data_IF_658940217243
#
_entry.id   IF_658940217243
#
_cell.length_a   1.000
_cell.length_b   1.000
_cell.length_c   1.000
_cell.angle_alpha   90.00
_cell.angle_beta   90.00
_cell.angle_gamma   90.00
#
_symmetry.space_group_name_H-M   'P 1'
#
loop_
_entity.id
_entity.type
_entity.pdbx_description
1 polymer ?
#
# COMPACT_ATOMS: atom_id res chain seq x y z
N UNK A 1 13.12 -4.27 -0.42
CA UNK A 1 13.12 -5.70 -0.14
C UNK A 1 13.58 -6.09 -1.24
N UNK A 2 13.23 -6.19 -2.69
CA UNK A 2 13.63 -6.62 -3.43
C UNK A 2 14.05 -6.06 -5.18
N UNK A 3 14.65 -4.81 -3.80
CA UNK A 3 15.64 -3.71 -5.58
C UNK A 3 17.15 -3.66 -4.43
N UNK A 4 17.90 -3.98 -5.38
CA UNK A 4 19.50 -3.82 -4.87
C UNK A 4 19.59 -2.40 -4.45
N UNK A 5 21.25 -2.17 -4.05
CA UNK A 5 21.52 -1.08 -4.02
C UNK A 5 21.59 0.47 -5.15
N UNK A 6 21.47 -0.74 -6.26
CA UNK A 6 21.85 0.43 -7.57
C UNK A 6 20.02 0.65 -7.89
N UNK A 7 18.70 -0.13 -7.35
CA UNK A 7 17.58 0.22 -7.54
C UNK A 7 16.88 -1.06 -8.84
N UNK A 8 18.17 -1.97 -9.13
CA UNK A 8 17.53 -3.00 -9.83
C UNK A 8 16.73 -3.96 -8.98
N UNK A 9 15.42 -5.05 -10.09
CA UNK A 9 15.38 -5.61 -9.40
C UNK A 9 15.66 -7.21 -9.19
N UNK A 10 15.81 -7.46 -7.94
CA UNK A 10 15.61 -8.73 -7.63
C UNK A 10 14.63 -9.86 -8.06
N UNK A 11 14.29 -9.86 -9.32
CA UNK A 11 13.63 -11.10 -9.67
C UNK A 11 13.44 -12.11 -8.51
N UNK A 12 14.46 -12.84 -9.02
CA UNK A 12 14.68 -14.23 -8.16
C UNK A 12 13.93 -13.99 -6.45
N UNK A 13 14.14 -13.42 -5.61
CA UNK A 13 13.85 -12.95 -5.07
C UNK A 13 12.13 -12.62 -4.39
N UNK A 14 11.88 -11.42 -5.77
CA UNK A 14 10.88 -11.09 -5.86
C UNK A 14 9.35 -12.71 -5.96
N UNK A 15 10.11 -13.54 -6.67
CA UNK A 15 9.31 -14.72 -7.37
C UNK A 15 9.19 -15.84 -5.94
N UNK A 16 10.73 -16.10 -5.30
CA UNK A 16 10.47 -16.76 -3.64
C UNK A 16 9.62 -16.19 -2.84
N UNK A 17 9.58 -14.64 -2.75
CA UNK A 17 8.82 -14.06 -1.95
C UNK A 17 7.08 -14.35 -2.15
N UNK A 18 7.06 -14.17 -3.23
CA UNK A 18 5.12 -14.17 -3.80
C UNK A 18 5.25 -16.33 -3.88
N UNK A 19 6.00 -17.19 -4.07
CA UNK A 19 5.79 -18.26 -3.84
C UNK A 19 5.69 -18.09 -2.01
N UNK A 20 6.81 -18.09 -1.14
CA UNK A 20 6.55 -18.55 0.65
C UNK A 20 5.30 -17.55 0.71
N UNK A 21 4.90 -16.23 0.13
CA UNK A 21 3.44 -15.84 0.68
C UNK A 21 2.37 -16.30 -0.19
N UNK A 22 2.24 -17.45 -0.73
CA UNK A 22 1.11 -17.82 -1.48
C UNK A 22 1.22 -19.49 -0.58
N UNK A 23 1.90 -19.67 -0.07
CA UNK A 23 2.23 -20.87 0.21
C UNK A 23 1.82 -20.75 2.06
N UNK A 24 2.31 -19.88 2.74
CA UNK A 24 1.55 -19.32 4.01
C UNK A 24 0.63 -18.77 4.00
N UNK A 25 -0.20 -18.31 2.66
CA UNK A 25 -1.63 -17.96 2.63
C UNK A 25 -2.48 -19.29 2.74
N UNK A 26 -1.90 -20.12 1.90
CA UNK A 26 -2.82 -21.81 1.46
C UNK A 26 -2.94 -22.46 2.95
N UNK A 27 -1.85 -22.52 3.60
CA UNK A 27 -1.42 -23.13 5.24
C UNK A 27 -2.89 -21.86 5.93
N UNK A 28 -2.19 -21.27 6.05
CA UNK A 28 -3.00 -20.15 6.98
C UNK A 28 -4.81 -20.78 6.92
N UNK A 29 -5.18 -20.31 5.58
CA UNK A 29 -6.84 -20.64 5.18
C UNK A 29 -6.75 -22.09 5.61
N UNK A 30 -6.22 -23.07 5.74
CA UNK A 30 -6.55 -24.39 5.69
C UNK A 30 -6.46 -24.65 7.24
N UNK A 31 -5.49 -23.88 7.98
CA UNK A 31 -5.19 -24.37 9.28
C UNK A 31 -5.21 -23.35 10.10
N UNK A 32 -4.47 -22.16 10.42
CA UNK A 32 -4.04 -21.37 11.73
C UNK A 32 -4.93 -20.21 11.26
N UNK A 33 -5.84 -19.54 10.11
CA UNK A 33 -6.32 -18.34 10.07
C UNK A 33 -7.35 -18.63 11.16
N UNK A 34 -8.01 -19.33 11.59
CA UNK A 34 -8.94 -19.20 12.98
C UNK A 34 -8.65 -19.05 13.85
N UNK A 35 -7.68 -20.02 14.70
CA UNK A 35 -6.88 -19.57 16.15
C UNK A 35 -6.51 -18.83 15.84
N UNK A 36 -5.59 -18.32 15.00
CA UNK A 36 -4.78 -16.81 15.11
C UNK A 36 -5.57 -16.04 15.21
N UNK A 37 -6.89 -15.55 14.26
CA UNK A 37 -7.93 -14.62 14.76
C UNK A 37 -8.76 -14.96 15.99
N UNK A 38 -9.13 -15.64 16.48
CA UNK A 38 -9.31 -15.83 18.12
C UNK A 38 -8.70 -15.78 19.06
N UNK A 39 -6.86 -15.75 18.99
CA UNK A 39 -6.21 -15.60 19.51
C UNK A 39 -5.78 -13.36 19.57
N UNK A 40 -5.67 -12.92 18.42
CA UNK A 40 -5.35 -11.54 18.23
C UNK A 40 -6.80 -10.90 18.21
N UNK A 41 -8.05 -11.31 18.40
CA UNK A 41 -9.95 -10.90 18.60
C UNK A 41 -9.80 -10.39 19.82
N UNK A 42 -8.71 -10.88 20.93
CA UNK A 42 -8.50 -10.65 22.18
C UNK A 42 -8.04 -9.20 22.71
N UNK A 43 -7.58 -9.06 21.90
CA UNK A 43 -6.53 -7.66 21.49
C UNK A 43 -7.12 -6.54 21.31
N UNK A 44 -8.58 -6.48 20.80
CA UNK A 44 -9.53 -5.66 20.70
C UNK A 44 -9.73 -4.22 21.69
N UNK A 45 -9.54 -3.32 21.04
CA UNK A 45 -9.44 -2.10 22.29
C UNK A 45 -9.85 -1.01 21.63
N UNK A 46 -10.79 0.29 22.44
CA UNK A 46 -10.95 1.26 21.71
C UNK A 46 -9.86 1.97 20.83
N UNK A 47 -8.66 2.08 21.04
CA UNK A 47 -7.68 2.82 20.37
C UNK A 47 -7.31 1.80 19.13
N UNK A 48 -7.79 1.24 19.06
CA UNK A 48 -7.46 0.42 17.90
C UNK A 48 -8.71 0.90 16.97
N UNK A 49 -10.09 1.80 17.16
CA UNK A 49 -10.89 1.90 16.33
C UNK A 49 -10.10 3.63 15.74
N UNK A 50 -9.89 4.46 16.64
CA UNK A 50 -8.80 5.47 16.48
C UNK A 50 -7.70 5.31 15.36
N UNK A 51 -6.94 4.02 15.57
CA UNK A 51 -6.00 3.98 15.14
C UNK A 51 -6.51 3.71 13.29
N UNK A 52 -7.66 3.28 13.11
CA UNK A 52 -8.16 2.56 11.93
C UNK A 52 -8.61 3.73 11.46
N UNK A 53 -9.05 4.97 11.67
CA UNK A 53 -9.21 5.64 11.20
C UNK A 53 -8.71 7.00 10.52
N UNK A 54 -6.97 6.79 11.49
CA UNK A 54 -5.84 7.51 10.49
C UNK A 54 -5.29 6.66 9.34
N UNK A 55 -5.20 5.25 9.78
CA UNK A 55 -4.68 4.53 8.26
C UNK A 55 -5.61 4.15 7.78
N UNK A 56 -6.73 4.85 7.28
CA UNK A 56 -7.77 4.61 6.56
C UNK A 56 -7.15 4.86 5.19
N UNK A 57 -7.42 3.84 4.05
CA UNK A 57 -7.00 4.28 2.84
C UNK A 57 -7.86 5.03 2.38
N UNK A 58 -8.71 5.78 1.93
CA UNK A 58 -9.29 7.06 1.61
C UNK A 58 -8.44 8.10 1.98
N UNK A 59 -8.25 8.12 3.52
CA UNK A 59 -7.05 9.24 4.42
C UNK A 59 -5.57 9.44 3.82
N UNK A 60 -5.14 7.75 3.11
CA UNK A 60 -3.45 7.75 2.79
C UNK A 60 -4.06 8.30 1.27
N UNK A 61 -4.59 8.52 0.35
CA UNK A 61 -4.74 8.68 -0.97
C UNK A 61 -5.16 10.16 -0.47
N UNK A 62 -6.48 10.77 0.03
CA UNK A 62 -6.30 11.89 -0.09
C UNK A 62 -5.16 12.91 0.64
N UNK A 63 -4.54 12.25 1.46
CA UNK A 63 -3.15 13.41 2.20
C UNK A 63 -2.07 13.27 1.36
N UNK A 64 -1.52 12.11 0.70
CA UNK A 64 -0.41 12.14 -0.09
C UNK A 64 -0.74 12.96 -1.32
N UNK A 65 -2.07 12.73 -1.76
CA UNK A 65 -2.61 13.65 -3.39
C UNK A 65 -2.44 15.06 -2.73
N UNK A 66 -3.09 15.51 -1.82
CA UNK A 66 -3.15 17.13 -0.95
C UNK A 66 -1.18 17.50 -1.09
N UNK A 67 -0.54 16.19 -0.56
CA UNK A 67 0.88 16.95 -0.83
C UNK A 67 1.80 17.00 -2.30
N UNK A 68 0.64 15.90 -2.72
CA UNK A 68 1.20 15.85 -4.52
C UNK A 68 0.78 17.27 -4.88
N UNK A 69 -0.64 17.72 -4.80
CA UNK A 69 -1.07 18.65 -5.40
C UNK A 69 0.19 19.88 -5.23
N UNK A 70 0.02 20.22 -3.84
CA UNK A 70 0.52 21.17 -3.07
C UNK A 70 2.76 21.28 -3.52
N UNK A 71 3.17 20.36 -4.31
CA UNK A 71 4.57 19.58 -5.12
C UNK A 71 4.27 20.13 -6.06
N UNK A 72 3.02 20.28 -6.76
CA UNK A 72 2.50 20.51 -8.02
C UNK A 72 2.66 22.24 -8.19
N UNK A 73 1.47 22.55 -7.48
CA UNK A 73 1.19 24.19 -7.02
C UNK A 73 2.64 25.02 -6.96
N UNK A 74 3.81 24.79 -5.60
CA UNK A 74 5.03 25.02 -5.67
C UNK A 74 5.63 25.40 -6.90
N UNK A 75 5.75 23.92 -7.66
CA UNK A 75 6.36 23.50 -9.18
C UNK A 75 6.08 24.65 -9.99
N UNK A 76 5.22 24.92 -10.30
CA UNK A 76 4.34 25.50 -11.13
C UNK A 76 4.61 26.97 -11.04
N UNK A 77 4.10 27.27 -9.99
CA UNK A 77 4.60 29.02 -9.25
C UNK A 77 6.17 29.23 -9.80
N UNK A 78 6.79 28.43 -8.87
CA UNK A 78 8.50 28.50 -9.31
C UNK A 78 8.67 28.30 -11.13
N UNK A 79 8.01 27.64 -11.91
CA UNK A 79 8.17 27.68 -13.59
C UNK A 79 7.69 29.05 -13.87
N UNK A 80 6.44 29.58 -13.77
CA UNK A 80 6.01 30.86 -14.02
C UNK A 80 6.94 31.86 -14.09
N UNK A 81 7.38 31.91 -12.81
CA UNK A 81 8.43 33.06 -12.32
C UNK A 81 9.71 32.84 -12.96
N UNK A 82 10.21 31.84 -13.93
CA UNK A 82 11.33 31.65 -14.27
C UNK A 82 11.35 31.70 -15.92
N UNK A 83 9.92 31.20 -16.37
CA UNK A 83 9.59 31.96 -17.77
C UNK A 83 8.99 32.96 -18.06
N UNK A 84 8.89 33.76 -16.92
CA UNK A 84 8.68 35.28 -17.32
C UNK A 84 9.96 36.33 -17.17
N UNK A 85 10.95 35.44 -16.31
CA UNK A 85 12.11 36.27 -16.33
C UNK A 85 13.25 35.87 -17.61
N UNK A 86 12.90 34.83 -18.63
CA UNK A 86 13.39 34.42 -19.40
C UNK A 86 13.35 35.01 -21.01
N UNK A 87 12.50 35.43 -21.08
CA UNK A 87 12.42 36.06 -22.51
C UNK A 87 11.61 35.21 -23.48
N UNK A 88 11.88 33.51 -23.33
CA UNK A 88 11.45 32.90 -24.16
C UNK A 88 10.52 32.05 -24.11
N UNK A 89 10.12 31.74 -25.64
CA UNK A 89 8.66 31.50 -25.76
C UNK A 89 8.55 29.93 -24.94
N UNK A 90 7.13 30.41 -23.88
CA UNK A 90 6.77 28.68 -23.32
C UNK A 90 6.13 27.98 -24.19
N UNK A 91 6.78 26.57 -23.98
CA UNK A 91 6.32 25.32 -24.78
C UNK A 91 6.15 24.77 -23.57
N UNK A 92 4.53 24.16 -23.54
CA UNK A 92 3.89 23.26 -22.99
C UNK A 92 4.45 21.93 -22.96
N UNK A 93 4.81 21.21 -24.08
CA UNK A 93 5.55 19.41 -24.00
C UNK A 93 7.20 20.26 -23.03
N UNK A 94 7.51 21.41 -23.53
CA UNK A 94 8.75 21.13 -22.76
C UNK A 94 8.76 21.41 -21.18
N UNK A 95 7.77 22.11 -20.84
CA UNK A 95 7.57 22.07 -19.43
C UNK A 95 6.76 21.04 -18.98
N UNK A 96 5.91 20.49 -19.37
CA UNK A 96 5.69 18.89 -19.12
C UNK A 96 6.63 17.94 -19.04
N UNK A 97 7.48 17.64 -20.03
CA UNK A 97 8.66 17.08 -19.85
C UNK A 97 9.70 17.19 -18.91
N UNK A 98 9.87 18.33 -18.65
CA UNK A 98 10.92 18.73 -17.14
C UNK A 98 10.48 18.63 -16.00
N UNK A 99 8.97 18.99 -16.16
CA UNK A 99 8.10 18.30 -14.93
C UNK A 99 8.22 17.03 -14.90
N UNK A 100 7.43 16.08 -15.46
CA UNK A 100 8.04 14.98 -15.07
C UNK A 100 9.04 14.36 -15.00
N UNK A 101 10.24 15.01 -15.34
CA UNK A 101 11.27 14.25 -14.65
C UNK A 101 11.76 15.06 -13.35
N UNK A 102 11.15 15.92 -13.19
CA UNK A 102 11.35 16.50 -11.51
C UNK A 102 10.69 15.84 -10.67
N UNK A 103 9.36 15.63 -10.79
CA UNK A 103 8.37 14.76 -10.20
C UNK A 103 8.36 13.61 -10.27
N UNK A 104 8.74 12.66 -10.96
CA UNK A 104 9.05 11.45 -10.92
C UNK A 104 10.33 10.58 -10.22
N UNK A 105 10.77 11.29 -9.20
CA UNK A 105 11.91 11.39 -7.75
C UNK A 105 11.63 12.03 -6.99
N UNK A 106 10.55 12.47 -6.47
CA UNK A 106 10.19 13.46 -5.64
C UNK A 106 9.50 12.63 -4.63
N UNK A 107 9.24 12.59 -3.45
CA UNK A 107 9.32 11.64 -2.28
C UNK A 107 7.42 11.94 -2.14
N UNK A 108 6.72 12.73 -2.42
CA UNK A 108 5.40 13.24 -2.35
C UNK A 108 4.81 11.85 -3.54
N UNK A 109 5.27 12.01 -4.50
CA UNK A 109 4.72 11.89 -6.00
C UNK A 109 5.18 9.94 -5.84
N UNK A 110 6.32 9.55 -5.12
CA UNK A 110 6.72 8.18 -5.07
C UNK A 110 5.88 7.50 -3.91
N UNK A 111 5.64 8.41 -3.15
CA UNK A 111 4.59 7.61 -1.78
C UNK A 111 3.21 7.43 -2.35
N UNK A 112 2.41 8.55 -3.11
CA UNK A 112 1.30 8.53 -3.75
C UNK A 112 1.22 7.18 -4.83
N UNK A 113 1.98 6.95 -5.57
CA UNK A 113 1.88 6.40 -6.52
C UNK A 113 2.09 4.73 -5.98
N UNK A 114 2.94 4.28 -4.97
CA UNK A 114 2.86 3.28 -4.15
C UNK A 114 1.52 2.99 -3.09
N UNK A 115 1.06 3.57 -2.89
CA UNK A 115 -0.43 3.71 -1.90
C UNK A 115 -1.65 4.12 -3.50
N UNK A 116 -1.38 4.38 -4.62
CA UNK A 116 -2.73 4.25 -5.28
C UNK A 116 -2.26 3.08 -6.32
N UNK A 117 -0.63 2.48 -6.50
CA UNK A 117 -0.55 1.03 -7.10
C UNK A 117 -1.11 0.03 -6.18
N UNK A 118 -0.71 -0.10 -4.94
CA UNK A 118 -1.42 -1.42 -4.12
C UNK A 118 -2.60 -0.86 -3.65
N UNK A 119 -3.88 -0.03 -3.64
CA UNK A 119 -4.74 0.29 -3.61
C UNK A 119 -5.93 -0.58 -4.30
N UNK A 120 -4.74 -0.02 -5.82
CA UNK A 120 -6.08 -0.10 -7.41
C UNK A 120 -5.89 -2.15 -7.38
N UNK A 121 -4.12 -2.99 -6.75
CA UNK A 121 -4.05 -3.70 -7.19
C UNK A 121 -4.73 -4.84 -5.96
N UNK A 122 -5.37 -4.18 -4.65
CA UNK A 122 -5.70 -5.07 -3.51
C UNK A 122 -7.36 -4.77 -4.08
N UNK A 123 -8.56 -3.52 -4.81
CA UNK A 123 -9.52 -3.73 -4.98
C UNK A 123 -9.83 -4.70 -6.19
N UNK A 124 -8.66 -4.75 -7.02
CA UNK A 124 -8.98 -6.46 -8.16
C UNK A 124 -8.88 -7.55 -7.37
N UNK A 125 -7.68 -8.09 -6.91
CA UNK A 125 -7.32 -9.05 -6.13
C UNK A 125 -9.16 -9.36 -5.11
N UNK A 126 -9.16 -8.27 -4.82
CA UNK A 126 -10.34 -8.40 -3.64
C UNK A 126 -11.88 -9.04 -4.22
N UNK A 127 -12.04 -8.63 -5.22
CA UNK A 127 -13.29 -9.09 -5.77
C UNK A 127 -12.99 -9.88 -7.03
N UNK A 128 -11.62 -10.40 -7.18
CA UNK A 128 -11.45 -12.00 -7.96
C UNK A 128 -11.78 -13.03 -6.68
N UNK A 129 -10.82 -12.42 -5.56
CA UNK A 129 -10.83 -14.05 -4.60
C UNK A 129 -12.24 -14.02 -4.01
N UNK A 130 -12.77 -12.66 -3.64
CA UNK A 130 -14.27 -12.70 -2.80
C UNK A 130 -14.40 -13.53 -1.33
N UNK A 131 -13.60 -13.39 -0.75
CA UNK A 131 -13.12 -14.46 0.65
C UNK A 131 -14.29 -13.39 1.78
N UNK A 132 -15.10 -14.13 3.05
CA UNK A 132 -15.52 -13.57 3.70
C UNK A 132 -14.99 -13.00 4.64
N UNK A 133 -15.46 -12.13 5.25
CA UNK A 133 -15.05 -11.66 6.41
C UNK A 133 -14.84 -12.61 7.72
N UNK A 134 -14.46 -11.80 8.43
CA UNK A 134 -14.47 -12.40 9.84
C UNK A 134 -15.94 -12.79 10.58
N UNK A 135 -16.74 -11.49 10.31
CA UNK A 135 -18.24 -11.06 10.85
C UNK A 135 -19.00 -12.92 10.63
N UNK A 136 -18.77 -13.05 9.56
CA UNK A 136 -19.12 -14.49 9.39
C UNK A 136 -18.89 -15.60 10.02
N UNK A 137 -18.16 -15.91 10.44
CA UNK A 137 -17.69 -16.91 10.93
C UNK A 137 -17.90 -16.58 12.46
N UNK A 138 -17.88 -15.22 12.96
CA UNK A 138 -18.22 -14.93 14.41
C UNK A 138 -19.76 -15.00 14.65
N UNK A 139 -20.78 -14.81 13.98
CA UNK A 139 -22.27 -14.82 13.94
C UNK A 139 -22.84 -16.24 13.36
N UNK A 140 -22.37 -16.69 12.88
CA UNK A 140 -22.51 -18.06 11.67
C UNK A 140 -21.69 -19.81 11.47
N UNK A 141 -20.61 -19.27 12.41
CA UNK A 141 -19.08 -19.76 12.35
C UNK A 141 -19.09 -20.77 10.68
N UNK A 142 -19.26 -19.75 9.62
CA UNK A 142 -18.50 -20.06 8.38
C UNK A 142 -17.91 -19.20 8.05
N UNK A 143 -16.93 -19.76 7.27
CA UNK A 143 -15.92 -19.42 5.82
C UNK A 143 -15.78 -19.65 4.54
N UNK A 144 -15.58 -18.78 3.64
CA UNK A 144 -15.74 -19.24 2.06
C UNK A 144 -15.29 -18.05 1.53
N UNK A 145 -15.73 -18.20 0.14
CA UNK A 145 -15.47 -17.86 -0.97
C UNK A 145 -16.59 -17.30 -1.76
N UNK A 146 -16.43 -16.01 -2.33
CA UNK A 146 -17.64 -15.56 -3.19
C UNK A 146 -16.93 -14.88 -4.95
N UNK A 147 -16.16 -15.57 -5.25
CA UNK A 147 -15.40 -14.67 -6.42
C UNK A 147 -16.10 -13.75 -7.37
N UNK A 148 -15.80 -12.67 -8.16
CA UNK A 148 -16.25 -11.79 -8.16
C UNK A 148 -17.34 -11.08 -7.54
N UNK A 149 -17.15 -11.11 -6.10
CA UNK A 149 -17.96 -9.89 -5.43
C UNK A 149 -17.82 -8.83 -5.61
N UNK A 150 -18.72 -7.53 -5.69
CA UNK A 150 -18.18 -6.29 -5.48
C UNK A 150 -19.12 -6.06 -3.71
N UNK A 151 -19.54 -6.91 -3.35
CA UNK A 151 -20.33 -6.88 -1.78
C UNK A 151 -19.08 -6.54 -0.93
N UNK A 152 -19.24 -6.04 0.25
CA UNK A 152 -18.27 -5.27 1.23
C UNK A 152 -17.68 -6.89 1.88
N UNK A 153 -18.72 -7.19 2.35
CA UNK A 153 -19.25 -8.52 3.13
C UNK A 153 -18.34 -9.55 2.42
N UNK A 154 -18.00 -9.86 1.69
CA UNK A 154 -17.09 -11.21 0.57
C UNK A 154 -15.65 -10.47 0.60
N UNK A 155 -15.70 -9.20 0.59
CA UNK A 155 -14.44 -8.70 0.15
C UNK A 155 -13.01 -8.32 0.91
N UNK A 156 -12.67 -9.74 1.99
CA UNK A 156 -11.74 -9.89 3.03
C UNK A 156 -10.26 -9.78 2.39
N UNK A 157 -10.53 -10.66 1.39
CA UNK A 157 -8.64 -10.84 1.14
C UNK A 157 -8.48 -9.52 -0.71
N UNK A 158 -7.14 -9.21 -0.35
CA UNK A 158 -6.50 -8.80 0.76
C UNK A 158 -6.63 -7.82 1.87
N UNK A 159 -6.33 -7.27 2.88
CA UNK A 159 -6.57 -6.51 3.50
C UNK A 159 -6.29 -5.05 2.96
N UNK A 160 -7.01 -3.96 2.84
CA UNK A 160 -6.95 -3.31 2.12
C UNK A 160 -5.75 -2.14 2.83
N UNK A 161 -6.61 -1.62 3.93
CA UNK A 161 -5.29 -0.67 4.56
C UNK A 161 -4.34 -1.29 5.34
N UNK A 162 -3.99 -2.38 5.69
CA UNK A 162 -2.81 -2.97 5.35
C UNK A 162 -1.94 -2.60 4.14
N UNK A 163 -2.22 -3.27 3.10
CA UNK A 163 -1.89 -3.13 1.79
C UNK A 163 -1.34 -1.81 1.42
N UNK A 164 -2.61 -0.68 1.14
CA UNK A 164 -1.91 1.06 1.29
C UNK A 164 -1.01 1.58 2.54
N UNK A 165 -1.05 1.30 3.72
CA UNK A 165 -0.70 1.47 4.92
C UNK A 165 1.06 0.71 4.90
N UNK A 166 1.06 -0.70 4.42
CA UNK A 166 2.65 -1.00 3.48
C UNK A 166 3.36 -0.14 2.56
N UNK A 167 2.43 0.07 1.49
CA UNK A 167 3.20 0.50 0.46
C UNK A 167 3.93 1.87 0.58
N UNK A 168 2.77 2.80 1.59
CA UNK A 168 3.19 4.18 1.77
C UNK A 168 4.42 4.15 2.60
N UNK A 169 4.37 3.58 3.98
CA UNK A 169 5.15 3.38 4.98
C UNK A 169 6.71 2.95 4.34
N UNK A 170 6.76 1.93 3.48
CA UNK A 170 7.78 1.10 3.36
C UNK A 170 7.88 2.05 2.28
N UNK A 171 8.21 3.03 1.39
CA UNK A 171 7.76 3.62 0.44
C UNK A 171 8.97 4.74 1.33
N UNK A 172 8.20 5.35 2.29
CA UNK A 172 8.87 6.60 3.49
C UNK A 172 9.90 6.20 3.72
N UNK A 173 9.81 4.75 4.78
CA UNK A 173 11.52 4.44 4.97
C UNK A 173 12.87 4.00 3.84
N UNK A 174 12.24 3.70 2.57
CA UNK A 174 12.80 3.36 1.37
C UNK A 174 13.97 4.90 1.29
N UNK A 175 13.00 6.05 1.32
CA UNK A 175 13.45 7.63 0.96
C UNK A 175 13.72 8.33 2.14
N UNK A 176 13.52 7.87 3.42
CA UNK A 176 14.32 7.99 4.62
C UNK A 176 14.87 7.16 5.16
N UNK A 177 15.69 6.23 4.93
CA UNK A 177 16.45 5.07 6.14
C UNK A 177 16.46 5.24 7.31
N UNK A 178 16.52 6.06 8.15
CA UNK A 178 16.99 6.67 9.51
C UNK A 178 15.46 6.45 9.81
N UNK A 179 14.58 6.76 9.55
CA UNK A 179 13.08 6.14 9.88
C UNK A 179 12.44 4.77 9.36
N UNK A 180 13.14 4.13 9.14
CA UNK A 180 12.74 2.87 8.44
C UNK A 180 12.01 1.86 9.87
N UNK A 181 13.17 1.53 10.92
CA UNK A 181 12.54 0.85 11.96
C UNK A 181 10.95 1.28 12.25
N UNK A 182 10.61 2.55 12.63
CA UNK A 182 9.48 3.29 12.93
C UNK A 182 8.48 3.20 11.99
N UNK A 183 8.72 3.37 10.93
CA UNK A 183 7.92 2.68 9.42
C UNK A 183 7.42 1.40 9.21
N UNK A 184 8.23 0.63 9.42
CA UNK A 184 8.16 -0.86 9.55
C UNK A 184 7.23 -1.36 10.58
N UNK A 185 7.53 -0.97 12.06
CA UNK A 185 7.01 -1.21 13.59
C UNK A 185 5.22 -0.42 13.12
N UNK A 186 5.35 0.31 12.47
CA UNK A 186 4.02 1.29 12.52
C UNK A 186 2.95 0.56 11.30
N UNK A 187 3.45 -0.21 10.14
CA UNK A 187 2.86 -0.55 9.69
C UNK A 187 2.81 -1.62 9.75
N UNK A 188 3.22 -3.22 10.82
CA UNK A 188 2.65 -4.13 11.55
C UNK A 188 1.80 -3.90 12.40
N UNK A 189 2.15 -2.97 13.23
CA UNK A 189 0.75 -2.59 14.11
C UNK A 189 -0.58 -2.25 13.24
N UNK A 190 -0.56 -1.50 12.51
CA UNK A 190 -1.89 -1.49 11.19
C UNK A 190 -2.14 -2.64 11.26
N UNK A 191 -1.82 -3.48 10.96
CA UNK A 191 -1.71 -4.96 9.88
C UNK A 191 -2.47 -5.82 10.86
N UNK A 192 -1.74 -5.42 12.46
CA UNK A 192 -2.61 -6.57 13.55
C UNK A 192 -3.33 -5.49 13.81
N UNK A 193 -3.60 -4.87 14.22
CA UNK A 193 -4.98 -3.49 14.49
C UNK A 193 -6.69 -4.52 13.55
N UNK A 194 -6.01 -4.93 12.15
CA UNK A 194 -7.16 -5.00 11.46
C UNK A 194 -7.77 -6.32 11.68
N UNK A 195 -6.63 -7.11 11.97
CA UNK A 195 -7.29 -8.52 12.96
C UNK A 195 -8.00 -8.10 14.21
N UNK A 196 -7.42 -7.71 15.00
CA UNK A 196 -7.90 -7.42 16.37
C UNK A 196 -9.42 -6.89 16.33
N UNK A 197 -9.67 -6.05 15.44
CA UNK A 197 -10.88 -5.44 15.60
C UNK A 197 -11.98 -6.29 14.41
N UNK A 198 -11.81 -7.51 14.26
CA UNK A 198 -12.43 -8.30 13.75
C UNK A 198 -12.86 -8.20 11.92
N UNK A 199 -11.67 -6.83 11.20
CA UNK A 199 -12.40 -7.05 9.95
C UNK A 199 -11.39 -7.25 9.28
N UNK A 200 -10.41 -8.41 9.39
CA UNK A 200 -9.56 -9.33 8.04
C UNK A 200 -8.68 -10.26 8.69
N UNK A 201 -8.67 -11.60 8.16
CA UNK A 201 -8.16 -12.46 8.64
C UNK A 201 -6.69 -12.86 9.00
N UNK A 202 -5.85 -12.98 9.29
CA UNK A 202 -4.35 -12.72 9.71
C UNK A 202 -3.82 -13.14 7.89
N UNK A 203 -3.93 -14.01 7.22
CA UNK A 203 -4.06 -13.91 5.93
C UNK A 203 -3.77 -13.21 4.97
N UNK A 204 -5.18 -12.06 4.78
CA UNK A 204 -5.46 -10.97 4.93
C UNK A 204 -4.48 -9.89 4.49
N UNK A 205 -3.97 -10.07 5.88
CA UNK A 205 -3.33 -9.14 6.16
C UNK A 205 -1.80 -9.37 5.41
N UNK A 206 -1.39 -10.82 5.73
CA UNK A 206 0.01 -11.04 5.33
C UNK A 206 0.35 -10.87 3.62
N UNK A 207 -1.14 -10.73 2.98
CA UNK A 207 -1.19 -10.93 1.39
C UNK A 207 -1.15 -9.43 1.16
N UNK A 208 -2.05 -8.78 1.61
CA UNK A 208 -1.70 -7.30 1.67
C UNK A 208 -0.39 -6.64 2.17
N UNK A 209 0.33 -7.04 2.89
CA UNK A 209 1.95 -6.44 3.20
C UNK A 209 2.60 -6.71 2.43
N UNK A 210 2.23 -7.64 1.43
CA UNK A 210 3.29 -8.17 0.58
C UNK A 210 2.95 -7.03 -0.50
N UNK A 211 1.81 -7.33 -0.94
CA UNK A 211 1.33 -6.40 -2.08
C UNK A 211 1.92 -5.10 -1.87
N UNK A 212 1.34 -4.81 -0.93
CA UNK A 212 1.91 -3.17 -0.48
C UNK A 212 3.91 -3.22 -0.28
N UNK A 213 4.32 -4.07 -0.02
CA UNK A 213 5.70 -4.17 -0.34
C UNK A 213 6.52 -4.17 -1.65
N UNK A 214 5.62 -5.19 -2.72
CA UNK A 214 5.91 -4.88 -3.99
C UNK A 214 5.94 -4.11 -4.79
N UNK A 215 3.96 -3.30 -4.67
CA UNK A 215 3.82 -1.80 -4.94
C UNK A 215 5.29 -0.32 -5.11
N UNK A 216 5.61 -0.62 -3.22
CA UNK A 216 6.43 0.48 -3.35
C UNK A 216 7.72 0.05 -3.94
N UNK A 217 8.42 -1.20 -4.09
CA UNK A 217 9.52 -1.27 -4.62
C UNK A 217 9.31 -1.50 -6.10
N UNK A 218 8.05 -1.90 -7.18
CA UNK A 218 7.79 -1.60 -8.61
C UNK A 218 7.53 0.29 -8.47
N UNK A 219 7.17 0.73 -7.60
CA UNK A 219 7.46 2.21 -7.99
C UNK A 219 8.40 2.90 -7.98
N UNK A 220 9.35 2.59 -6.85
CA UNK A 220 10.64 2.59 -6.60
C UNK A 220 11.90 2.13 -7.81
N UNK A 221 11.56 1.03 -8.31
CA UNK A 221 12.16 0.64 -9.17
C UNK A 221 11.90 1.45 -10.59
N UNK A 222 10.97 1.97 -11.30
CA UNK A 222 10.27 2.18 -12.63
C UNK A 222 10.75 4.12 -12.44
N UNK A 223 10.85 4.40 -11.06
CA UNK A 223 11.33 5.99 -10.71
C UNK A 223 12.65 6.42 -11.24
N UNK A 224 13.56 5.55 -10.42
CA UNK A 224 14.96 4.97 -10.71
C UNK A 224 15.57 4.77 -11.70
N UNK A 225 15.03 3.74 -12.67
CA UNK A 225 15.53 2.95 -13.99
C UNK A 225 16.24 4.45 -14.72
N UNK A 226 17.22 4.14 -14.96
CA UNK A 226 18.11 4.73 -15.98
C UNK A 226 17.52 4.22 -17.46
N UNK A 227 17.45 4.56 -18.00
CA UNK A 227 17.12 4.61 -19.33
C UNK A 227 18.38 3.75 -20.37
#
# INVERSE_FOLDING_TARGET
>A
MFLTSDNKLKKQWLAWGAFITAVIVALGIAWFDKPLYVLLRRLDCNAWRVFNYIFDARVWLVLTGVLLLLVYLKKSLDAGIKYKNSNKNFSFVVFVKDFMSKVRTNYAFLIFSSVLSAGVAAKIIKICVGRFRPIFFEALGITGFRPFSIEWAFNSMPSGHTTVTFAGLVMAGMLAPKIKPITWTLAIVVAVSRVAVGAHWPTDVMLGAFIGMVAADLVKYWAFKRK
#
